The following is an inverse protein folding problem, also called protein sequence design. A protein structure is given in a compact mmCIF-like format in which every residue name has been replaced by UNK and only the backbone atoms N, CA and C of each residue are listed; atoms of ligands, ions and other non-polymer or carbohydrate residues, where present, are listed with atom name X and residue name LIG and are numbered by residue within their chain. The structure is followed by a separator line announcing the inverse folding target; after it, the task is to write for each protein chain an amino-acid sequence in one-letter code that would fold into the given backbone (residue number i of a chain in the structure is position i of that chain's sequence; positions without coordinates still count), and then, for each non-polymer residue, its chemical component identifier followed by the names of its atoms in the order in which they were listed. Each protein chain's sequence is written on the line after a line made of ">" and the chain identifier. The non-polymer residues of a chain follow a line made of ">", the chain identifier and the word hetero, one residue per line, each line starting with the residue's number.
data_IF_712311251419
#
_entry.id   IF_712311251419
#
_cell.length_a   1.000
_cell.length_b   1.000
_cell.length_c   1.000
_cell.angle_alpha   90.00
_cell.angle_beta   90.00
_cell.angle_gamma   90.00
#
_symmetry.space_group_name_H-M   'P 1'
#
loop_
_entity.id
_entity.type
_entity.pdbx_description
1 polymer ?
#
# COMPACT_ATOMS: atom_id res chain seq x y z
N UNK A 1 6.78 46.13 12.29
CA UNK A 1 6.49 45.53 13.53
C UNK A 1 6.52 43.78 13.66
N UNK A 2 7.01 42.82 12.91
CA UNK A 2 6.57 41.26 12.48
C UNK A 2 6.61 40.54 13.77
N UNK A 3 6.14 40.36 14.27
CA UNK A 3 5.84 38.90 15.36
C UNK A 3 6.19 38.04 14.86
N UNK A 4 7.13 37.30 15.50
CA UNK A 4 8.12 36.16 14.89
C UNK A 4 7.08 34.82 15.96
N UNK A 5 6.22 34.20 15.56
CA UNK A 5 5.73 32.96 15.98
C UNK A 5 6.43 32.00 16.11
N UNK A 6 7.04 31.73 17.31
CA UNK A 6 7.90 30.64 16.91
C UNK A 6 6.92 29.01 16.96
N UNK A 7 7.01 28.21 16.04
CA UNK A 7 5.78 26.91 16.31
C UNK A 7 6.36 25.77 16.87
N UNK A 8 6.23 25.36 18.72
CA UNK A 8 7.28 24.75 18.49
C UNK A 8 6.94 22.98 18.35
N UNK A 9 7.99 22.07 17.97
CA UNK A 9 7.53 20.99 17.46
C UNK A 9 7.34 19.98 18.78
N UNK A 10 6.46 19.58 18.99
CA UNK A 10 6.45 18.09 20.03
C UNK A 10 6.37 16.99 19.51
N UNK A 11 7.37 15.81 19.96
CA UNK A 11 7.49 14.91 19.55
C UNK A 11 7.48 14.23 20.49
N UNK A 12 5.84 13.22 20.29
CA UNK A 12 5.43 11.95 21.60
C UNK A 12 5.32 10.75 20.58
N UNK A 13 5.68 9.83 21.40
CA UNK A 13 5.17 8.37 20.58
C UNK A 13 3.88 7.84 20.80
N UNK A 14 3.54 7.58 19.97
CA UNK A 14 2.15 7.09 20.30
C UNK A 14 1.75 5.70 21.25
N UNK A 15 1.21 5.66 22.24
CA UNK A 15 0.91 4.07 22.98
C UNK A 15 -0.63 4.12 22.69
N UNK A 16 -0.79 3.31 21.39
CA UNK A 16 -2.17 2.67 21.96
C UNK A 16 -2.41 1.39 22.68
N UNK A 17 -3.57 1.97 23.01
CA UNK A 17 -4.59 0.94 23.75
C UNK A 17 -4.92 -0.22 23.09
N UNK A 18 -5.12 -1.44 23.85
CA UNK A 18 -5.11 -3.02 23.16
C UNK A 18 -6.58 -2.69 22.25
N UNK A 19 -7.58 -2.12 22.17
CA UNK A 19 -8.59 -1.80 21.47
C UNK A 19 -8.01 -0.93 20.04
N UNK A 20 -7.33 0.04 20.29
CA UNK A 20 -6.97 0.83 19.21
C UNK A 20 -5.51 -0.15 18.30
N UNK A 21 -5.11 -0.88 19.04
CA UNK A 21 -3.84 -1.96 18.62
C UNK A 21 -4.71 -2.99 16.87
N UNK A 22 -6.19 -3.18 18.07
CA UNK A 22 -6.34 -4.25 17.08
C UNK A 22 -7.04 -3.70 15.97
N UNK A 23 -7.71 -2.28 16.10
CA UNK A 23 -8.27 -1.84 14.87
C UNK A 23 -7.03 -1.73 13.84
N UNK A 24 -6.08 -1.21 14.62
CA UNK A 24 -5.46 -1.09 13.34
C UNK A 24 -4.63 -1.93 12.56
N UNK A 25 -4.38 -3.41 13.26
CA UNK A 25 -4.39 -4.47 12.46
C UNK A 25 -5.06 -4.62 11.45
N UNK A 26 -6.24 -5.13 11.61
CA UNK A 26 -7.86 -5.07 11.10
C UNK A 26 -7.61 -4.23 9.60
N UNK A 27 -7.19 -2.86 10.00
CA UNK A 27 -7.12 -1.82 8.91
C UNK A 27 -5.60 -2.13 8.19
N UNK A 28 -4.47 -2.72 8.49
CA UNK A 28 -3.30 -2.82 7.94
C UNK A 28 -4.03 -4.45 6.74
N UNK A 29 -4.33 -5.46 7.92
CA UNK A 29 -4.89 -6.42 6.83
C UNK A 29 -5.99 -5.98 5.55
N UNK A 30 -6.73 -5.29 5.47
CA UNK A 30 -7.51 -4.79 4.39
C UNK A 30 -7.22 -4.08 3.54
N UNK A 31 -5.59 -3.35 4.22
CA UNK A 31 -5.10 -2.51 2.72
C UNK A 31 -4.41 -4.09 2.46
N UNK A 32 -3.65 -4.98 3.13
CA UNK A 32 -3.07 -6.17 2.23
C UNK A 32 -3.75 -6.56 1.25
N UNK A 33 -5.09 -7.40 1.54
CA UNK A 33 -6.08 -7.67 0.56
C UNK A 33 -6.43 -6.81 -0.42
N UNK A 34 -6.17 -5.77 -0.17
CA UNK A 34 -6.70 -4.85 -1.37
C UNK A 34 -5.37 -4.55 -2.01
N UNK A 35 -4.16 -4.31 -1.96
CA UNK A 35 -2.99 -4.40 -2.57
C UNK A 35 -3.00 -5.87 -3.23
N UNK A 36 -3.05 -6.61 -2.50
CA UNK A 36 -3.10 -8.46 -3.42
C UNK A 36 -4.14 -8.27 -4.93
N UNK A 37 -5.11 -7.51 -4.46
CA UNK A 37 -6.11 -7.39 -5.26
C UNK A 37 -6.35 -6.86 -6.61
N UNK A 38 -5.58 -5.56 -6.63
CA UNK A 38 -4.92 -4.66 -7.15
C UNK A 38 -3.73 -5.24 -8.21
N UNK A 39 -2.72 -5.99 -7.45
CA UNK A 39 -1.81 -6.55 -8.17
C UNK A 39 -1.82 -8.07 -8.69
N UNK A 40 -3.32 -8.68 -8.56
CA UNK A 40 -3.51 -9.33 -9.05
C UNK A 40 -4.33 -8.82 -10.36
N UNK A 41 -5.04 -7.92 -10.36
CA UNK A 41 -5.81 -7.28 -11.51
C UNK A 41 -4.96 -6.79 -12.58
N UNK A 42 -3.69 -6.13 -11.93
CA UNK A 42 -2.77 -5.49 -13.37
C UNK A 42 -2.41 -6.69 -13.94
N UNK A 43 -1.59 -7.99 -12.77
CA UNK A 43 -1.46 -9.19 -13.82
C UNK A 43 -2.30 -9.52 -14.74
N UNK A 44 -3.65 -10.03 -14.11
CA UNK A 44 -4.55 -10.76 -15.37
C UNK A 44 -4.88 -9.77 -16.68
N UNK A 45 -4.84 -8.03 -16.26
CA UNK A 45 -5.06 -7.30 -17.50
C UNK A 45 -3.99 -7.05 -18.39
N UNK A 46 -2.68 -7.82 -17.64
CA UNK A 46 -1.61 -7.79 -18.78
C UNK A 46 -1.89 -9.19 -19.53
N UNK A 47 -2.13 -10.45 -18.69
CA UNK A 47 -2.07 -11.87 -19.76
C UNK A 47 -3.02 -11.54 -20.30
N UNK A 48 -3.96 -11.09 -20.40
CA UNK A 48 -5.46 -10.99 -20.93
C UNK A 48 -5.48 -10.41 -21.96
N UNK A 49 -5.41 -9.09 -21.97
CA UNK A 49 -5.46 -7.89 -22.78
C UNK A 49 -3.89 -7.09 -22.69
N UNK A 50 -3.16 -7.77 -22.41
CA UNK A 50 -1.71 -6.60 -22.93
C UNK A 50 -2.04 -5.54 -22.20
N UNK A 51 -2.66 -5.13 -21.34
CA UNK A 51 -3.22 -3.39 -21.17
C UNK A 51 -1.96 -3.53 -19.92
N UNK A 52 -1.51 -2.27 -19.69
CA UNK A 52 -0.77 -1.74 -18.67
C UNK A 52 -1.70 -0.61 -17.94
N UNK A 53 -2.27 -1.15 -16.73
CA UNK A 53 -3.14 -0.30 -15.75
C UNK A 53 -2.28 0.45 -15.22
N UNK A 54 -2.69 1.77 -15.14
CA UNK A 54 -1.92 2.81 -14.14
C UNK A 54 -2.74 2.93 -12.84
N UNK A 55 -2.06 3.89 -11.78
CA UNK A 55 -2.39 3.95 -10.57
C UNK A 55 -3.80 4.63 -10.37
N UNK A 56 -3.70 5.66 -11.39
CA UNK A 56 -5.39 6.00 -11.29
C UNK A 56 -6.60 5.38 -11.79
N UNK A 57 -5.95 4.51 -12.89
CA UNK A 57 -7.13 3.47 -13.19
C UNK A 57 -7.20 2.40 -11.92
N UNK A 58 -6.73 1.98 -11.47
CA UNK A 58 -6.86 1.37 -10.08
C UNK A 58 -7.51 1.92 -9.22
N UNK A 59 -7.24 3.30 -8.98
CA UNK A 59 -7.84 4.13 -7.63
C UNK A 59 -9.40 4.66 -8.10
N UNK A 60 -9.72 4.40 -9.26
CA UNK A 60 -11.48 4.18 -9.70
C UNK A 60 -12.13 3.31 -9.23
N UNK A 61 -11.40 2.20 -9.48
CA UNK A 61 -11.80 0.98 -8.86
C UNK A 61 -12.20 0.55 -7.55
N UNK A 62 -11.37 1.52 -6.77
CA UNK A 62 -11.49 1.25 -5.31
C UNK A 62 -13.45 1.58 -4.63
N UNK A 63 -13.96 3.04 -5.33
CA UNK A 63 -15.53 2.71 -4.61
C UNK A 63 -16.10 1.33 -5.46
N UNK A 64 -15.67 0.90 -6.42
CA UNK A 64 -16.61 -0.35 -6.86
C UNK A 64 -16.38 -1.58 -5.84
N UNK A 65 -14.95 -1.39 -5.21
CA UNK A 65 -14.51 -2.83 -4.26
C UNK A 65 -15.02 -2.63 -3.18
N UNK A 66 -15.17 -1.25 -2.65
CA UNK A 66 -15.73 -1.30 -1.37
C UNK A 66 -17.56 -1.57 -1.03
N UNK A 67 -18.22 -1.11 -2.50
CA UNK A 67 -19.42 -2.04 -2.69
C UNK A 67 -19.59 -3.34 -2.68
N UNK A 68 -18.28 -4.50 -2.83
CA UNK A 68 -18.28 -5.40 -2.89
C UNK A 68 -17.30 -6.14 -1.78
N UNK A 69 -16.82 -5.06 -0.59
CA UNK A 69 -16.19 -5.55 0.56
C UNK A 69 -16.17 -4.46 1.33
N UNK A 70 -17.31 -4.85 2.76
CA UNK A 70 -17.81 -3.61 3.13
C UNK A 70 -16.66 -3.45 4.58
N UNK A 71 -15.77 -3.90 4.35
CA UNK A 71 -14.68 -3.98 5.94
C UNK A 71 -13.92 -2.55 4.82
N UNK A 72 -13.73 -2.36 3.68
CA UNK A 72 -12.77 -1.06 3.07
C UNK A 72 -13.73 0.32 3.35
N UNK A 73 -14.84 -0.09 4.16
CA UNK A 73 -15.56 1.39 4.54
C UNK A 73 -15.15 2.07 5.73
N UNK A 74 -14.28 1.22 6.31
CA UNK A 74 -13.83 1.38 8.04
C UNK A 74 -12.64 1.86 8.30
N UNK A 75 -12.08 1.71 6.74
CA UNK A 75 -10.30 2.72 6.34
C UNK A 75 -10.63 3.75 5.88
N UNK A 76 -9.99 4.65 6.44
CA UNK A 76 -9.62 5.85 5.67
C UNK A 76 -9.54 6.25 4.14
N UNK A 77 -10.15 6.78 3.58
CA UNK A 77 -10.45 6.47 2.12
C UNK A 77 -8.98 6.76 1.38
N UNK A 78 -8.50 7.76 2.09
CA UNK A 78 -6.66 8.35 1.82
C UNK A 78 -5.57 7.15 1.92
N UNK A 79 -6.39 6.25 2.86
CA UNK A 79 -5.31 5.15 2.98
C UNK A 79 -5.15 4.19 2.15
N UNK A 80 -6.69 3.85 1.17
CA UNK A 80 -6.72 3.22 0.04
C UNK A 80 -5.94 3.27 -0.81
N UNK A 81 -5.98 4.80 -1.37
CA UNK A 81 -5.61 5.55 -2.51
C UNK A 81 -4.15 5.31 -2.56
N UNK A 82 -3.35 5.32 -1.19
CA UNK A 82 -1.84 4.97 -1.00
C UNK A 82 -1.78 3.76 -0.93
N UNK A 83 -2.23 2.91 -0.96
CA UNK A 83 -2.66 1.37 -1.45
C UNK A 83 -2.30 1.13 -2.76
N UNK A 84 -3.03 2.08 -3.76
CA UNK A 84 -2.50 1.58 -5.44
C UNK A 84 -1.50 2.28 -5.56
N UNK A 85 -0.79 3.33 -4.93
CA UNK A 85 0.38 4.26 -4.82
C UNK A 85 1.84 3.19 -4.94
N UNK A 86 1.14 2.52 -3.95
CA UNK A 86 2.30 1.52 -3.52
C UNK A 86 2.42 0.19 -4.26
N UNK A 87 1.24 0.03 -4.92
CA UNK A 87 1.66 -0.98 -5.78
C UNK A 87 1.88 -0.50 -7.55
N UNK A 88 1.80 0.80 -7.27
CA UNK A 88 2.59 1.43 -8.37
C UNK A 88 3.82 1.33 -8.60
N UNK A 89 4.63 2.09 -7.27
CA UNK A 89 5.84 2.00 -7.00
C UNK A 89 7.06 1.13 -7.17
N UNK A 90 5.80 -0.09 -6.37
CA UNK A 90 6.40 -2.09 -6.68
C UNK A 90 6.76 -2.03 -8.20
N UNK A 91 5.60 -1.61 -8.73
CA UNK A 91 5.99 -2.04 -10.50
C UNK A 91 7.02 -0.79 -10.84
N UNK A 92 7.18 0.24 -10.69
CA UNK A 92 8.11 1.20 -11.71
C UNK A 92 9.23 0.71 -10.87
N UNK A 93 9.47 0.45 -9.11
CA UNK A 93 11.23 -0.25 -8.85
C UNK A 93 11.31 -1.25 -9.91
N UNK A 94 10.09 -2.29 -10.09
CA UNK A 94 10.70 -3.32 -11.08
C UNK A 94 11.21 -3.44 -12.09
N UNK A 95 10.23 -2.52 -12.97
CA UNK A 95 11.09 -1.87 -14.17
C UNK A 95 12.25 -1.10 -14.40
N UNK A 96 12.60 -0.27 -13.66
CA UNK A 96 14.08 0.57 -12.98
C UNK A 96 15.19 -0.41 -13.15
N UNK A 97 14.99 -1.68 -12.04
CA UNK A 97 15.74 -2.65 -12.29
C UNK A 97 16.21 -3.75 -13.21
N UNK A 98 14.89 -3.74 -13.99
CA UNK A 98 14.63 -4.48 -14.97
C UNK A 98 15.96 -3.76 -16.20
N UNK A 99 15.80 -2.34 -16.23
CA UNK A 99 16.48 -1.51 -17.48
C UNK A 99 17.99 -1.78 -16.45
N UNK A 100 18.29 -1.56 -15.38
CA UNK A 100 19.45 -1.53 -14.75
C UNK A 100 20.52 -2.80 -14.79
N UNK A 101 19.68 -4.05 -14.78
CA UNK A 101 19.87 -5.61 -14.61
C UNK A 101 19.94 -5.72 -15.98
N UNK A 102 19.55 -5.64 -16.95
CA UNK A 102 19.65 -5.61 -18.13
C UNK A 102 21.40 -5.62 -19.00
N UNK A 103 22.24 -4.97 -17.87
CA UNK A 103 23.60 -4.64 -18.07
C UNK A 103 24.66 -5.68 -17.12
N UNK A 104 24.10 -6.39 -16.68
CA UNK A 104 24.64 -7.33 -15.30
C UNK A 104 23.79 -8.72 -15.54
N UNK A 105 23.31 -9.00 -16.18
CA UNK A 105 22.45 -10.53 -16.79
C UNK A 105 21.68 -11.14 -15.39
N UNK A 106 21.88 -10.70 -14.31
CA UNK A 106 20.76 -10.92 -13.36
C UNK A 106 19.06 -10.23 -13.32
N UNK A 107 18.32 -11.72 -12.55
CA UNK A 107 16.70 -11.04 -12.74
C UNK A 107 16.60 -10.46 -11.75
N UNK A 108 15.54 -9.58 -12.17
CA UNK A 108 14.66 -8.86 -11.04
C UNK A 108 13.74 -8.94 -10.62
N UNK A 109 13.39 -9.01 -9.18
CA UNK A 109 12.37 -9.29 -8.28
C UNK A 109 11.10 -9.01 -8.56
N UNK A 110 10.19 -10.03 -9.23
CA UNK A 110 8.85 -9.47 -9.33
C UNK A 110 7.81 -8.87 -8.18
N UNK A 111 7.28 -7.56 -8.41
CA UNK A 111 6.35 -7.24 -7.25
C UNK A 111 5.58 -8.73 -6.49
N UNK A 112 5.73 -9.04 -5.32
CA UNK A 112 5.28 -10.28 -4.62
C UNK A 112 3.83 -9.89 -3.96
N UNK A 113 3.46 -10.81 -3.66
CA UNK A 113 1.45 -10.68 -3.02
C UNK A 113 2.22 -10.72 -1.51
N UNK A 114 1.53 -10.05 -1.07
CA UNK A 114 1.73 -9.51 0.61
C UNK A 114 1.06 -10.78 1.28
N UNK A 115 1.95 -11.47 2.01
CA UNK A 115 1.45 -12.74 2.97
C UNK A 115 1.30 -11.82 4.67
N UNK A 116 0.86 -12.84 5.05
CA UNK A 116 0.07 -11.93 6.67
C UNK A 116 1.67 -11.68 7.65
N UNK A 117 1.51 -11.10 8.27
CA UNK A 117 3.10 -10.81 8.91
C UNK A 117 3.90 -10.03 8.14
N UNK A 118 3.62 -9.27 7.43
CA UNK A 118 4.66 -8.31 6.31
C UNK A 118 4.85 -7.02 7.36
N UNK A 119 3.58 -6.50 7.44
CA UNK A 119 3.78 -5.10 8.64
C UNK A 119 4.28 -5.67 9.90
N UNK A 120 5.97 -5.01 10.36
CA UNK A 120 6.78 -4.81 11.56
C UNK A 120 5.97 -4.56 12.32
N UNK A 121 4.90 -4.65 13.22
CA UNK A 121 4.13 -4.23 14.24
C UNK A 121 5.26 -5.12 15.03
N UNK A 122 5.86 -4.45 15.53
CA UNK A 122 6.68 -5.54 16.86
C UNK A 122 5.67 -5.55 17.92
N UNK A 123 4.73 -6.55 18.18
CA UNK A 123 4.84 -6.99 19.07
C UNK A 123 5.86 -7.26 20.00
N UNK A 124 6.11 -6.52 20.90
CA UNK A 124 7.12 -6.70 22.10
C UNK A 124 7.12 -7.13 23.12
N UNK A 125 6.49 -8.50 23.11
CA UNK A 125 5.67 -9.55 24.04
C UNK A 125 7.03 -10.84 24.23
N UNK A 126 8.08 -9.93 25.28
CA UNK A 126 8.74 -10.55 25.93
C UNK A 126 9.84 -9.54 26.35
#
# INVERSE_FOLDING_TARGET
>A
MYIFIMVKSLKYRLRPTKKQEQILLAHIDECRILYNQLLCARIQAWKNENKSLSQYDQTKTIPLLKQQHAAFKQVYSQVLQQVSQRVDLAFKGFFRRLKGKSKTGEKAGFPIQSGRGWYWIQSRQA
#
